data_IF_705779731432
#
_entry.id   IF_705779731432
#
_cell.length_a   1.000
_cell.length_b   1.000
_cell.length_c   1.000
_cell.angle_alpha   90.00
_cell.angle_beta   90.00
_cell.angle_gamma   90.00
#
_symmetry.space_group_name_H-M   'P 1'
#
loop_
_entity.id
_entity.type
_entity.pdbx_description
1 polymer ?
#
# COMPACT_ATOMS: atom_id res chain seq x y z
N UNK A 1 -15.54 13.67 15.05
CA UNK A 1 -14.06 13.14 15.84
C UNK A 1 -13.37 13.13 14.92
N UNK A 2 -12.00 13.40 15.21
CA UNK A 2 -10.80 13.10 14.19
C UNK A 2 -10.57 11.77 13.86
N UNK A 3 -10.45 11.08 12.51
CA UNK A 3 -10.13 9.81 12.11
C UNK A 3 -9.03 9.53 12.62
N UNK A 4 -8.82 8.70 13.54
CA UNK A 4 -7.74 7.93 13.85
C UNK A 4 -7.18 6.79 12.84
N UNK A 5 -5.96 6.95 12.42
CA UNK A 5 -5.04 6.51 11.37
C UNK A 5 -3.73 6.03 12.02
N UNK A 6 -3.55 4.52 11.59
CA UNK A 6 -2.27 3.65 11.73
C UNK A 6 -1.60 3.36 10.86
N UNK A 7 -0.32 3.76 10.69
CA UNK A 7 0.64 3.30 10.00
C UNK A 7 1.44 2.40 10.07
N UNK A 8 1.71 1.32 9.60
CA UNK A 8 2.54 -0.21 10.20
C UNK A 8 3.33 0.08 8.82
N UNK A 9 4.87 0.16 8.98
CA UNK A 9 5.53 0.07 8.07
C UNK A 9 6.45 -1.09 8.23
N UNK A 10 6.88 -2.22 7.44
CA UNK A 10 7.27 -3.43 7.39
C UNK A 10 8.64 -3.33 6.64
N UNK A 11 9.83 -3.10 7.46
CA UNK A 11 11.01 -3.40 6.72
C UNK A 11 12.09 -4.09 7.18
N UNK A 12 13.14 -4.52 6.36
CA UNK A 12 14.09 -5.49 6.52
C UNK A 12 15.59 -4.47 7.35
N UNK A 13 16.02 -4.89 8.49
CA UNK A 13 16.96 -3.54 8.75
C UNK A 13 16.71 -2.90 9.85
N UNK A 14 17.51 -1.88 10.31
CA UNK A 14 17.23 -1.15 11.43
C UNK A 14 16.77 0.20 11.30
N UNK A 15 16.39 0.57 9.93
CA UNK A 15 16.59 2.33 9.42
C UNK A 15 14.80 2.44 10.00
N UNK A 16 14.80 3.28 11.06
CA UNK A 16 14.09 3.92 11.69
C UNK A 16 13.69 5.35 10.84
N UNK A 17 12.29 5.06 10.79
CA UNK A 17 11.50 6.67 10.08
C UNK A 17 11.85 7.56 11.35
N UNK A 18 12.50 8.84 10.47
CA UNK A 18 12.43 10.22 11.85
C UNK A 18 11.30 10.60 11.70
N UNK A 19 10.74 10.27 13.10
CA UNK A 19 9.47 10.31 13.66
C UNK A 19 8.92 11.87 13.82
N UNK A 20 10.49 12.93 13.86
CA UNK A 20 10.36 14.17 13.73
C UNK A 20 9.87 14.77 12.64
N UNK A 21 9.44 14.00 11.86
CA UNK A 21 9.06 14.59 9.94
C UNK A 21 7.39 14.69 9.93
N UNK A 22 6.61 14.11 11.26
CA UNK A 22 5.09 13.17 10.65
C UNK A 22 4.53 14.69 11.49
N UNK A 23 3.82 15.78 11.33
CA UNK A 23 3.34 16.87 11.54
C UNK A 23 1.73 16.92 11.97
N UNK A 24 1.42 15.50 12.18
CA UNK A 24 -0.32 15.43 11.86
C UNK A 24 -0.50 14.90 13.42
N UNK A 25 -1.29 15.81 14.18
CA UNK A 25 -2.42 14.80 15.73
C UNK A 25 -3.15 14.25 14.90
N UNK A 26 -3.22 13.09 15.40
CA UNK A 26 -3.93 11.63 15.17
C UNK A 26 -3.61 10.74 14.17
N UNK A 27 -2.03 10.65 13.61
CA UNK A 27 -1.61 9.60 13.02
C UNK A 27 -0.52 8.76 14.28
N UNK A 28 -0.77 7.38 14.22
CA UNK A 28 0.32 6.54 15.14
C UNK A 28 0.99 5.74 14.20
N UNK A 29 1.89 6.24 13.98
CA UNK A 29 3.12 4.94 13.53
C UNK A 29 3.71 3.88 14.25
N UNK A 30 3.87 2.80 13.55
CA UNK A 30 4.33 2.20 14.14
C UNK A 30 5.90 1.20 13.09
N UNK A 31 6.46 0.88 13.55
CA UNK A 31 7.55 0.57 12.72
C UNK A 31 8.02 -1.35 12.94
N UNK A 32 7.57 -2.29 12.14
CA UNK A 32 8.07 -3.55 12.16
C UNK A 32 9.10 -3.68 11.52
N UNK A 33 10.26 -4.45 12.55
CA UNK A 33 11.62 -5.02 11.44
C UNK A 33 11.31 -6.73 11.66
N UNK A 34 11.00 -7.19 10.33
CA UNK A 34 11.38 -8.43 10.26
C UNK A 34 12.49 -8.91 9.80
N UNK A 35 12.97 -10.35 10.44
CA UNK A 35 14.20 -11.11 10.18
C UNK A 35 13.51 -12.24 8.46
N UNK A 36 12.60 -12.22 8.83
CA UNK A 36 11.72 -13.48 7.68
C UNK A 36 10.78 -13.51 7.61
N UNK A 37 10.44 -13.25 5.77
CA UNK A 37 9.36 -12.28 5.90
C UNK A 37 8.16 -13.16 5.76
N UNK A 38 7.56 -14.71 5.58
CA UNK A 38 6.17 -14.98 5.83
C UNK A 38 6.15 -15.49 7.17
N UNK A 39 7.01 -16.10 7.72
CA UNK A 39 6.10 -16.05 9.29
C UNK A 39 6.33 -15.23 10.52
N UNK A 40 7.12 -14.34 10.65
CA UNK A 40 7.68 -13.82 11.56
C UNK A 40 6.87 -12.24 11.40
N UNK A 41 6.59 -12.14 9.66
CA UNK A 41 5.28 -10.59 9.34
C UNK A 41 4.41 -11.15 10.24
N UNK A 42 3.40 -12.35 9.87
CA UNK A 42 2.45 -11.96 10.64
C UNK A 42 1.91 -12.23 11.88
N UNK A 43 3.05 -13.01 12.93
CA UNK A 43 2.65 -12.12 14.43
C UNK A 43 3.00 -11.14 14.96
N UNK A 44 3.79 -10.34 13.91
CA UNK A 44 4.59 -8.84 14.32
C UNK A 44 3.35 -7.75 14.10
N UNK A 45 2.45 -8.44 12.35
CA UNK A 45 1.49 -7.17 12.31
C UNK A 45 0.32 -7.80 13.86
N UNK A 46 -0.37 -9.02 13.52
CA UNK A 46 -1.40 -9.56 14.57
C UNK A 46 -1.19 -8.28 15.97
N UNK A 47 0.28 -8.93 16.54
CA UNK A 47 0.49 -8.19 17.85
C UNK A 47 0.04 -6.86 17.73
N UNK A 48 0.64 -6.22 17.07
CA UNK A 48 0.94 -4.82 16.85
C UNK A 48 -0.36 -4.39 16.60
N UNK A 49 -1.12 -4.87 15.87
CA UNK A 49 -2.77 -4.67 15.52
C UNK A 49 -3.78 -4.71 17.17
N UNK A 50 -3.36 -5.73 17.87
CA UNK A 50 -3.49 -6.41 19.16
C UNK A 50 -3.64 -4.86 19.97
N UNK A 51 -2.10 -4.44 20.34
CA UNK A 51 -1.76 -3.53 20.83
C UNK A 51 -2.53 -2.54 20.67
N UNK A 52 -2.79 -1.98 19.62
CA UNK A 52 -3.41 -0.21 19.03
C UNK A 52 -4.98 -0.64 19.89
N UNK A 53 -5.72 -2.09 19.27
CA UNK A 53 -6.79 -1.92 19.75
C UNK A 53 -7.03 -1.83 20.95
N UNK A 54 -6.07 -2.25 22.13
CA UNK A 54 -6.10 -2.45 23.67
C UNK A 54 -6.09 -0.99 23.94
N UNK A 55 -5.38 -0.25 23.36
CA UNK A 55 -5.33 1.46 23.75
C UNK A 55 -6.29 2.39 22.98
N UNK A 56 -6.46 2.24 21.62
CA UNK A 56 -7.37 3.09 20.52
C UNK A 56 -7.39 2.35 19.52
N UNK A 57 -8.67 1.99 19.02
CA UNK A 57 -9.23 1.19 17.73
C UNK A 57 -8.80 2.29 16.86
N UNK A 58 -7.99 1.96 15.65
CA UNK A 58 -7.80 2.98 14.81
C UNK A 58 -9.15 2.90 13.66
N UNK A 59 -9.24 4.05 12.58
CA UNK A 59 -10.42 3.57 11.80
C UNK A 59 -9.85 3.52 10.57
N UNK A 60 -8.32 3.46 10.19
CA UNK A 60 -7.84 2.93 9.14
C UNK A 60 -6.06 2.56 9.84
N UNK A 61 -5.77 1.59 8.90
CA UNK A 61 -4.63 1.24 9.18
C UNK A 61 -3.92 0.88 7.67
N UNK A 62 -3.04 2.02 7.56
CA UNK A 62 -1.74 1.18 6.62
C UNK A 62 -0.84 0.56 6.67
N UNK A 63 -0.92 -0.38 5.95
CA UNK A 63 0.30 -1.58 6.23
C UNK A 63 1.21 -0.96 4.72
N UNK A 64 2.72 -0.65 4.90
CA UNK A 64 3.68 -0.83 3.66
C UNK A 64 4.15 -1.83 3.88
N UNK A 65 4.77 -2.63 2.85
CA UNK A 65 5.55 -3.29 2.81
C UNK A 65 6.75 -3.26 1.67
N UNK A 66 8.10 -2.89 2.65
CA UNK A 66 9.06 -2.85 1.83
C UNK A 66 9.62 -4.37 1.28
N UNK A 67 10.27 -4.09 0.15
CA UNK A 67 10.76 -5.42 -0.46
C UNK A 67 9.96 -6.67 -1.32
N UNK A 68 10.36 -7.85 -1.50
CA UNK A 68 9.53 -8.72 -2.27
C UNK A 68 8.23 -9.32 -1.45
N UNK A 69 7.46 -8.91 -0.07
CA UNK A 69 6.15 -9.44 0.08
C UNK A 69 5.07 -9.17 -0.09
N UNK A 70 4.15 -10.02 -0.05
CA UNK A 70 2.82 -9.95 -1.20
C UNK A 70 2.01 -9.70 -0.47
N UNK A 71 1.07 -8.61 -0.58
CA UNK A 71 0.44 -8.04 0.58
C UNK A 71 -0.82 -9.26 0.48
N UNK A 72 -1.06 -10.27 -0.17
CA UNK A 72 -2.26 -11.55 -0.20
C UNK A 72 -2.16 -11.65 0.96
N UNK A 73 -0.37 -12.37 1.33
CA UNK A 73 -0.22 -13.08 2.33
C UNK A 73 -0.98 -12.26 4.10
N UNK A 74 -0.43 -11.25 3.99
CA UNK A 74 -1.29 -10.61 5.11
C UNK A 74 -2.32 -10.45 5.38
N UNK A 75 -3.15 -9.97 4.27
CA UNK A 75 -4.44 -10.37 4.11
C UNK A 75 -4.99 -11.55 4.95
N UNK A 76 -4.64 -12.75 4.26
CA UNK A 76 -4.95 -14.03 4.32
C UNK A 76 -4.77 -14.65 5.70
N UNK A 77 -3.71 -13.85 6.61
CA UNK A 77 -3.43 -13.83 7.89
C UNK A 77 -3.92 -12.55 8.73
N UNK A 78 -4.32 -11.94 8.67
CA UNK A 78 -5.42 -10.87 9.29
C UNK A 78 -6.68 -11.14 9.27
N UNK A 79 -7.62 -12.08 8.07
CA UNK A 79 -8.60 -12.48 8.25
C UNK A 79 -9.54 -13.77 9.42
N UNK A 80 -8.45 -14.40 10.04
CA UNK A 80 -8.35 -14.77 11.02
C UNK A 80 -8.21 -14.29 12.46
N UNK A 81 -8.03 -12.73 12.70
CA UNK A 81 -8.12 -11.87 13.30
C UNK A 81 -9.63 -11.73 13.87
N UNK A 82 -10.27 -11.70 15.50
CA UNK A 82 -11.51 -11.29 15.70
C UNK A 82 -11.67 -10.14 15.85
N UNK A 83 -11.61 -9.16 14.61
CA UNK A 83 -11.81 -7.73 14.20
C UNK A 83 -13.34 -7.99 13.74
N UNK A 84 -14.14 -7.31 14.48
CA UNK A 84 -15.49 -7.04 13.69
C UNK A 84 -15.34 -5.89 12.65
N UNK A 85 -16.24 -6.17 11.48
CA UNK A 85 -16.16 -5.47 10.18
C UNK A 85 -15.10 -4.98 9.80
N UNK A 86 -13.90 -6.05 9.36
CA UNK A 86 -12.82 -5.37 9.11
C UNK A 86 -12.88 -5.71 7.48
N UNK A 87 -12.56 -5.06 6.91
CA UNK A 87 -12.16 -5.02 4.95
C UNK A 87 -10.66 -4.79 5.03
N UNK A 88 -10.45 -4.98 3.43
CA UNK A 88 -9.26 -5.02 3.14
C UNK A 88 -8.97 -4.63 1.78
N UNK A 89 -8.19 -3.43 1.33
CA UNK A 89 -7.72 -3.55 0.52
C UNK A 89 -6.57 -3.01 -0.15
N UNK A 90 -6.09 -3.76 -1.28
CA UNK A 90 -4.90 -3.72 -1.67
C UNK A 90 -4.43 -3.29 -2.80
N UNK A 91 -3.23 -2.15 -2.56
CA UNK A 91 -2.50 -1.00 -2.87
C UNK A 91 -2.06 -1.22 -3.75
N UNK A 92 -1.73 -1.23 -4.62
CA UNK A 92 -0.09 -1.22 -5.50
C UNK A 92 0.35 0.31 -6.17
N UNK A 93 0.73 1.13 -5.74
CA UNK A 93 1.63 1.95 -6.48
C UNK A 93 3.08 1.72 -6.99
N UNK A 94 2.68 2.57 -8.35
CA UNK A 94 3.75 2.50 -9.15
C UNK A 94 4.28 3.79 -9.90
N UNK A 95 5.81 3.94 -10.26
CA UNK A 95 6.04 4.82 -11.09
C UNK A 95 6.31 4.54 -12.72
N UNK A 96 5.49 5.71 -12.92
CA UNK A 96 5.06 5.62 -14.23
C UNK A 96 6.69 5.44 -15.49
N UNK A 97 7.87 6.30 -14.72
CA UNK A 97 9.03 6.62 -15.29
C UNK A 97 9.99 4.79 -14.92
N UNK A 98 9.61 4.25 -14.22
CA UNK A 98 10.49 3.27 -14.05
C UNK A 98 9.65 1.84 -14.60
N UNK A 99 8.72 1.57 -14.68
CA UNK A 99 7.83 0.60 -14.14
C UNK A 99 8.51 -0.24 -15.24
N UNK A 100 8.28 0.10 -16.68
CA UNK A 100 9.03 -0.94 -17.87
C UNK A 100 10.49 -1.72 -17.52
N UNK A 101 11.19 -1.13 -16.72
CA UNK A 101 12.42 -1.75 -15.81
C UNK A 101 11.88 -2.47 -15.04
N UNK A 102 11.40 -2.14 -14.05
CA UNK A 102 10.91 -2.88 -13.29
C UNK A 102 10.29 -4.40 -13.41
N UNK A 103 9.24 -4.12 -14.36
CA UNK A 103 8.78 -5.81 -14.44
C UNK A 103 9.76 -6.19 -15.42
N UNK A 104 10.76 -5.94 -16.48
CA UNK A 104 11.68 -6.75 -17.22
C UNK A 104 12.48 -7.62 -16.16
N UNK A 105 12.84 -6.49 -14.50
CA UNK A 105 13.86 -7.18 -13.75
C UNK A 105 12.74 -8.48 -12.73
N UNK A 106 11.53 -7.68 -12.68
CA UNK A 106 11.24 -8.65 -11.68
C UNK A 106 9.62 -9.35 -11.90
N UNK A 107 9.57 -9.98 -13.41
CA UNK A 107 8.38 -10.23 -14.02
C UNK A 107 7.01 -10.82 -13.04
N UNK A 108 7.43 -11.99 -12.40
CA UNK A 108 6.51 -12.76 -11.85
C UNK A 108 6.21 -12.16 -10.72
N UNK A 109 6.84 -11.23 -10.13
CA UNK A 109 6.16 -10.51 -8.59
C UNK A 109 5.48 -9.87 -9.13
N UNK A 110 5.93 -8.84 -10.06
CA UNK A 110 4.81 -7.57 -10.31
C UNK A 110 3.84 -8.17 -11.22
N UNK A 111 3.72 -8.97 -11.72
CA UNK A 111 2.34 -10.04 -12.46
C UNK A 111 1.92 -10.02 -11.29
N UNK A 112 1.98 -10.56 -10.43
CA UNK A 112 1.39 -11.45 -9.19
C UNK A 112 0.78 -10.09 -8.06
N UNK A 113 1.56 -8.89 -7.95
CA UNK A 113 1.01 -7.83 -6.95
C UNK A 113 -0.20 -7.19 -8.37
N UNK A 114 0.31 -6.97 -9.71
CA UNK A 114 -1.32 -6.10 -10.18
C UNK A 114 -2.48 -7.17 -10.06
N UNK A 115 -2.01 -8.78 -10.19
CA UNK A 115 -3.10 -9.52 -10.30
C UNK A 115 -4.15 -9.32 -9.08
N UNK A 116 -3.50 -8.99 -8.10
CA UNK A 116 -3.74 -9.31 -6.66
C UNK A 116 -4.25 -7.54 -5.91
N UNK A 117 -4.47 -7.11 -6.81
CA UNK A 117 -4.48 -5.58 -6.33
C UNK A 117 -6.17 -5.37 -6.72
N UNK A 118 -6.58 -4.81 -5.51
CA UNK A 118 -8.03 -3.73 -5.99
C UNK A 118 -7.78 -2.31 -6.38
N UNK A 119 -6.89 -1.71 -6.04
CA UNK A 119 -6.84 -0.86 -6.90
C UNK A 119 -5.16 -0.47 -7.40
N UNK A 120 -4.94 0.19 -8.19
CA UNK A 120 -3.64 0.62 -8.45
C UNK A 120 -3.44 2.14 -8.80
N UNK A 121 -2.38 2.39 -8.58
CA UNK A 121 -2.00 4.02 -8.73
C UNK A 121 -0.66 4.11 -9.40
N UNK A 122 -1.13 4.88 -10.78
CA UNK A 122 -0.14 5.48 -12.08
C UNK A 122 0.42 6.56 -11.47
N UNK A 123 1.62 6.18 -10.58
CA UNK A 123 2.42 7.77 -9.97
C UNK A 123 3.56 8.30 -11.52
N UNK A 124 3.58 9.86 -10.62
CA UNK A 124 4.58 10.66 -11.55
C UNK A 124 4.26 10.80 -13.14
N UNK A 125 3.04 11.00 -13.35
CA UNK A 125 2.81 11.15 -14.83
C UNK A 125 3.17 12.40 -15.19
N UNK A 126 3.18 13.90 -14.11
CA UNK A 126 4.22 14.90 -14.62
C UNK A 126 5.36 14.77 -15.08
N UNK A 127 6.09 13.87 -15.23
CA UNK A 127 7.20 13.76 -15.77
C UNK A 127 8.04 12.51 -16.57
N UNK A 128 6.44 11.79 -16.76
CA UNK A 128 6.41 10.63 -17.83
C UNK A 128 5.39 10.93 -19.33
N UNK A 129 6.00 10.71 -20.59
CA UNK A 129 4.98 10.62 -21.39
C UNK A 129 3.72 10.00 -21.28
N UNK A 130 2.75 10.72 -22.27
CA UNK A 130 1.27 10.07 -21.89
C UNK A 130 0.78 9.12 -22.71
N UNK A 131 1.93 8.70 -23.94
CA UNK A 131 1.99 7.51 -24.24
C UNK A 131 1.88 6.21 -23.70
N UNK A 132 3.35 6.88 -23.11
CA UNK A 132 3.48 5.61 -22.14
C UNK A 132 2.77 4.98 -20.82
N UNK A 133 2.47 6.47 -20.31
CA UNK A 133 1.24 6.47 -18.96
C UNK A 133 -0.08 5.57 -19.73
N UNK A 134 -0.21 5.60 -20.81
CA UNK A 134 -1.60 4.61 -21.78
C UNK A 134 -0.91 3.40 -21.63
N UNK A 135 0.20 3.09 -22.55
CA UNK A 135 0.42 2.25 -22.82
C UNK A 135 0.46 1.29 -21.46
N UNK A 136 0.69 1.16 -20.11
CA UNK A 136 1.06 1.19 -19.09
C UNK A 136 -0.61 0.44 -18.54
N UNK A 137 -1.56 1.95 -18.45
CA UNK A 137 -2.59 1.45 -18.39
C UNK A 137 -3.32 0.29 -18.73
N UNK A 138 -2.96 0.03 -20.45
CA UNK A 138 -3.57 -0.90 -21.23
C UNK A 138 -3.14 -2.28 -20.67
N UNK A 139 -1.76 -2.87 -20.24
CA UNK A 139 -1.09 -3.47 -19.62
C UNK A 139 -1.72 -4.02 -18.44
N UNK A 140 -1.96 -3.18 -17.05
CA UNK A 140 -2.41 -3.41 -16.30
C UNK A 140 -3.64 -3.78 -16.70
N UNK A 141 -5.08 -3.24 -16.97
CA UNK A 141 -6.22 -4.11 -17.49
C UNK A 141 -6.35 -5.46 -18.33
N UNK A 142 -5.20 -5.58 -18.86
CA UNK A 142 -5.03 -6.58 -19.45
C UNK A 142 -5.02 -7.73 -18.62
N UNK A 143 -4.32 -7.43 -17.48
CA UNK A 143 -3.42 -8.28 -16.91
C UNK A 143 -4.88 -8.57 -15.61
N UNK A 144 -5.32 -7.16 -15.31
CA UNK A 144 -6.62 -7.44 -14.08
C UNK A 144 -7.48 -6.52 -14.58
N UNK A 145 -8.46 -7.26 -14.92
CA UNK A 145 -9.54 -6.00 -15.40
C UNK A 145 -10.59 -5.93 -14.62
N UNK A 146 -10.77 -6.20 -13.46
CA UNK A 146 -11.30 -5.55 -12.46
C UNK A 146 -10.83 -4.46 -11.67
N UNK A 147 -9.51 -4.37 -12.01
CA UNK A 147 -9.03 -3.22 -10.81
C UNK A 147 -9.11 -2.00 -11.22
N UNK A 148 -9.20 -0.87 -9.86
CA UNK A 148 -9.29 0.51 -9.90
C UNK A 148 -7.85 1.41 -10.13
N UNK A 149 -8.36 2.00 -11.56
CA UNK A 149 -6.64 2.39 -12.12
C UNK A 149 -6.81 3.88 -12.07
N UNK A 150 -5.68 4.61 -11.21
CA UNK A 150 -5.83 6.06 -11.07
C UNK A 150 -4.50 6.50 -11.64
N UNK A 151 -4.32 7.40 -12.44
CA UNK A 151 -3.28 8.09 -13.08
C UNK A 151 -3.44 9.50 -12.52
N UNK A 152 -2.14 9.99 -12.05
CA UNK A 152 -1.51 11.08 -10.95
C UNK A 152 -0.31 11.55 -11.05
N UNK A 153 -0.01 12.71 -10.54
CA UNK A 153 1.24 13.17 -9.86
C UNK A 153 0.67 13.34 -8.20
N UNK A 154 1.74 12.36 -7.27
CA UNK A 154 1.59 12.92 -6.44
C UNK A 154 1.98 14.22 -5.63
N UNK A 155 2.95 14.89 -6.47
CA UNK A 155 3.88 15.42 -6.73
C UNK A 155 2.85 17.28 -6.73
N UNK A 156 2.15 17.06 -7.70
CA UNK A 156 1.43 18.40 -8.22
C UNK A 156 0.13 18.51 -7.27
N UNK A 157 -0.39 17.05 -6.72
CA UNK A 157 -1.36 16.84 -6.05
C UNK A 157 -2.53 16.99 -6.89
N UNK A 158 -2.53 16.97 -7.97
CA UNK A 158 -3.57 16.61 -9.36
C UNK A 158 -5.22 16.14 -8.59
N UNK A 159 -6.22 16.31 -9.88
CA UNK A 159 -7.24 15.76 -9.82
C UNK A 159 -7.31 14.17 -9.32
N UNK A 160 -6.50 13.62 -10.18
CA UNK A 160 -6.27 12.01 -10.03
C UNK A 160 -5.89 11.78 -8.71
N UNK A 161 -4.78 12.77 -8.23
CA UNK A 161 -4.76 12.15 -6.88
C UNK A 161 -5.63 12.34 -5.55
N UNK A 162 -6.59 13.51 -5.74
CA UNK A 162 -7.59 13.49 -4.90
C UNK A 162 -8.57 12.58 -4.92
N UNK A 163 -8.79 12.06 -6.41
CA UNK A 163 -9.86 10.91 -6.54
C UNK A 163 -9.72 9.44 -5.94
N UNK A 164 -7.96 8.82 -6.12
CA UNK A 164 -7.17 8.19 -5.78
C UNK A 164 -7.31 7.94 -4.43
N UNK A 165 -7.21 9.23 -3.39
CA UNK A 165 -7.28 8.91 -1.70
C UNK A 165 -8.35 9.09 -1.47
N UNK A 166 -9.53 9.73 -2.15
CA UNK A 166 -10.69 9.93 -1.86
C UNK A 166 -11.61 7.97 -1.69
N UNK A 167 -10.89 7.76 -2.88
CA UNK A 167 -11.05 5.98 -2.58
C UNK A 167 -10.36 5.12 -2.19
N UNK A 168 -9.46 5.66 -1.54
CA UNK A 168 -8.60 4.92 -0.50
C UNK A 168 -9.52 5.12 0.74
N UNK A 169 -10.45 5.98 1.34
CA UNK A 169 -10.90 6.35 2.30
C UNK A 169 -12.23 6.30 2.74
N UNK A 170 -13.20 5.76 1.26
CA UNK A 170 -14.38 6.09 1.43
C UNK A 170 -15.06 5.10 0.91
N UNK A 171 -14.32 3.99 1.11
CA UNK A 171 -14.23 2.65 1.02
C UNK A 171 -14.56 2.11 2.50
#
# INVERSE_FOLDING_TARGET
MSKKLAIIIIGEGDTKLDDSSLPFEGISIQELFVECVPCSLRFAVEKTLKVMADKSVPEFVFIELEGPAFPAQIKESLEYMPFEDLSFLLVYLLDAGTFSSEIAKLPNFIIKQIRESDIIGINKIDSTDMAKVSSIRYMLEAINPDVSIFEFSARDHDEGFGKFIETLVGN
#
